data_IF_180047681563
#
_entry.id   IF_180047681563
#
_cell.length_a   1.000
_cell.length_b   1.000
_cell.length_c   1.000
_cell.angle_alpha   90.00
_cell.angle_beta   90.00
_cell.angle_gamma   90.00
#
_symmetry.space_group_name_H-M   'P 1'
#
loop_
_entity.id
_entity.type
_entity.pdbx_description
1 polymer ?
#
# COMPACT_ATOMS: atom_id res chain seq x y z
N UNK A 1 -10.29 -17.61 0.03
CA UNK A 1 -9.26 -17.71 1.09
C UNK A 1 -9.34 -19.10 1.11
N UNK A 2 -7.86 -19.48 0.74
CA UNK A 2 -7.33 -20.73 1.17
C UNK A 2 -7.61 -21.73 0.63
N UNK A 3 -8.28 -22.01 -0.66
CA UNK A 3 -8.62 -22.98 -1.40
C UNK A 3 -7.82 -23.81 -2.04
N UNK A 4 -6.95 -23.05 -2.25
CA UNK A 4 -5.60 -23.69 -3.20
C UNK A 4 -4.67 -24.68 -2.12
N UNK A 5 -4.55 -23.90 -0.55
CA UNK A 5 -3.76 -24.57 0.06
C UNK A 5 -4.49 -26.16 0.52
N UNK A 6 -5.88 -26.49 0.70
CA UNK A 6 -6.80 -27.75 1.03
C UNK A 6 -5.83 -28.24 -0.54
N UNK A 7 -6.08 -28.45 -1.54
CA UNK A 7 -5.93 -29.05 -2.69
C UNK A 7 -4.10 -29.50 -2.60
N UNK A 8 -3.16 -28.66 -2.04
CA UNK A 8 -1.84 -29.22 -2.18
C UNK A 8 -1.68 -30.01 -0.64
N UNK A 9 -2.33 -29.67 0.26
CA UNK A 9 -2.31 -30.59 1.15
C UNK A 9 -2.40 -31.82 0.90
N UNK A 10 -3.61 -32.06 0.06
CA UNK A 10 -4.20 -33.68 -0.52
C UNK A 10 -3.63 -34.29 -1.15
N UNK A 11 -2.68 -33.27 -1.63
CA UNK A 11 -1.62 -33.71 -2.67
C UNK A 11 -0.42 -34.33 -1.95
N UNK A 12 -0.37 -33.92 -0.94
CA UNK A 12 1.25 -34.28 -0.08
C UNK A 12 2.14 -33.57 0.05
N UNK A 13 1.98 -32.19 -0.34
CA UNK A 13 3.16 -31.37 -0.55
C UNK A 13 3.20 -30.83 1.29
N UNK A 14 4.63 -31.22 1.52
CA UNK A 14 4.81 -31.52 3.36
C UNK A 14 4.85 -29.95 3.39
N UNK A 15 5.14 -28.93 3.37
CA UNK A 15 5.72 -27.60 3.56
C UNK A 15 4.14 -26.58 3.79
N UNK A 16 2.80 -27.40 3.23
CA UNK A 16 1.89 -26.25 3.23
C UNK A 16 0.61 -26.81 4.04
N UNK A 17 1.07 -26.06 5.10
CA UNK A 17 -0.07 -26.49 6.17
C UNK A 17 -1.60 -25.15 5.72
N UNK A 18 -2.54 -25.42 6.45
CA UNK A 18 -4.06 -25.12 5.48
C UNK A 18 -3.71 -24.26 6.77
N UNK A 19 -3.80 -22.80 6.47
CA UNK A 19 -4.09 -21.59 7.81
C UNK A 19 -5.07 -20.84 7.28
N UNK A 20 -6.17 -20.81 8.11
CA UNK A 20 -6.86 -19.64 8.58
C UNK A 20 -6.24 -18.22 8.76
N UNK A 21 -6.01 -17.46 8.14
CA UNK A 21 -5.42 -16.38 8.98
C UNK A 21 -6.60 -15.09 8.54
N UNK A 22 -6.39 -14.19 9.98
CA UNK A 22 -7.59 -13.20 9.89
C UNK A 22 -6.71 -12.01 10.85
N UNK A 23 -6.95 -10.75 9.85
CA UNK A 23 -6.00 -9.74 10.21
C UNK A 23 -6.99 -8.75 10.67
N UNK A 24 -6.82 -7.49 11.51
CA UNK A 24 -7.59 -5.87 11.31
C UNK A 24 -6.46 -5.03 11.67
N UNK A 25 -7.13 -3.99 10.69
CA UNK A 25 -6.45 -2.66 10.58
C UNK A 25 -7.11 -1.71 11.32
N UNK A 26 -6.79 -1.13 12.79
CA UNK A 26 -7.22 -0.14 13.30
C UNK A 26 -6.90 1.30 12.86
N UNK A 27 -7.76 2.32 12.02
CA UNK A 27 -7.58 3.31 11.34
C UNK A 27 -8.02 4.60 12.43
N UNK A 28 -7.39 5.20 12.88
CA UNK A 28 -7.90 6.59 13.84
C UNK A 28 -6.98 7.91 13.43
N UNK A 29 -7.66 8.87 13.55
CA UNK A 29 -7.29 10.32 13.18
C UNK A 29 -5.59 10.19 13.77
N UNK A 30 -4.86 11.33 13.17
CA UNK A 30 -3.64 11.42 13.04
C UNK A 30 -2.60 12.06 14.36
N UNK A 31 -2.37 10.77 15.19
CA UNK A 31 -1.95 11.01 16.92
C UNK A 31 -0.27 11.73 16.90
N UNK A 32 -0.05 11.92 15.74
CA UNK A 32 1.81 12.62 15.55
C UNK A 32 2.68 11.72 15.75
N UNK A 33 2.44 10.14 16.47
CA UNK A 33 3.51 9.39 16.70
C UNK A 33 3.42 8.05 15.75
N UNK A 34 1.96 7.25 15.35
CA UNK A 34 2.19 6.29 14.46
C UNK A 34 2.08 6.70 12.62
N UNK A 35 2.87 5.86 12.03
CA UNK A 35 2.92 6.06 10.82
C UNK A 35 1.75 6.64 9.87
N UNK A 36 1.37 7.38 9.15
CA UNK A 36 0.08 7.82 8.49
C UNK A 36 0.22 7.42 7.17
N UNK A 37 -1.16 7.30 7.00
CA UNK A 37 -1.65 6.53 5.33
C UNK A 37 -1.94 8.19 4.33
N UNK A 38 -1.08 8.36 3.31
CA UNK A 38 -1.09 8.93 2.14
C UNK A 38 -2.55 8.99 1.28
N UNK A 39 -3.43 9.66 2.39
CA UNK A 39 -4.84 9.54 1.65
C UNK A 39 -5.00 10.03 0.26
N UNK A 40 -4.07 11.06 0.30
CA UNK A 40 -4.01 12.03 -1.38
C UNK A 40 -3.37 11.12 -2.22
N UNK A 41 -2.82 9.92 -2.09
CA UNK A 41 -1.98 9.63 -3.14
C UNK A 41 -2.41 7.48 -2.88
N UNK A 42 -3.50 7.77 -3.05
CA UNK A 42 -4.38 5.93 -3.52
C UNK A 42 -3.94 6.01 -4.79
N UNK A 43 -3.06 4.81 -5.31
CA UNK A 43 -3.36 4.11 -6.49
C UNK A 43 -4.95 3.08 -6.69
N UNK A 44 -5.33 3.60 -7.88
CA UNK A 44 -6.88 2.26 -8.08
C UNK A 44 -6.18 2.48 -9.82
N UNK A 45 -6.39 1.22 -10.07
CA UNK A 45 -6.72 0.38 -10.93
C UNK A 45 -8.49 0.19 -11.77
N UNK A 46 -9.26 1.03 -12.52
CA UNK A 46 -10.28 0.48 -13.23
C UNK A 46 -10.42 -0.46 -14.19
N UNK A 47 -11.56 -1.09 -13.76
CA UNK A 47 -11.74 -2.29 -15.20
C UNK A 47 -11.84 -0.82 -16.65
N UNK A 48 -11.51 -1.58 -17.39
CA UNK A 48 -11.23 -0.67 -18.78
C UNK A 48 -10.77 0.82 -19.35
N UNK A 49 -9.25 0.17 -18.20
CA UNK A 49 -8.15 1.73 -18.59
C UNK A 49 -7.19 0.77 -19.00
N UNK A 50 -7.59 -0.17 -19.36
CA UNK A 50 -5.99 -1.21 -20.16
C UNK A 50 -5.78 -2.82 -18.96
N UNK A 51 -5.75 -3.77 -19.66
CA UNK A 51 -5.64 -4.76 -19.09
C UNK A 51 -4.47 -5.30 -18.99
N UNK A 52 -3.26 -4.33 -19.45
CA UNK A 52 -1.85 -5.39 -19.61
C UNK A 52 -0.92 -4.59 -18.39
N UNK A 53 -0.09 -6.05 -17.78
CA UNK A 53 0.10 -5.40 -16.53
C UNK A 53 0.96 -4.69 -16.17
N UNK A 54 1.60 -3.62 -16.74
CA UNK A 54 1.87 -2.78 -17.41
C UNK A 54 0.68 -1.71 -16.90
N UNK A 55 -0.14 -1.57 -17.53
CA UNK A 55 -1.57 -0.83 -17.16
C UNK A 55 -1.82 -0.27 -15.69
N UNK A 56 -1.92 -1.72 -15.30
CA UNK A 56 -2.31 -2.18 -13.81
C UNK A 56 -1.01 -1.52 -13.19
N UNK A 57 -0.15 -1.46 -13.01
CA UNK A 57 1.28 -1.72 -12.22
C UNK A 57 1.43 0.26 -12.49
N UNK A 58 1.00 0.83 -13.53
CA UNK A 58 0.73 2.31 -13.47
C UNK A 58 0.03 2.51 -13.03
N UNK A 59 -0.97 2.70 -12.79
CA UNK A 59 -1.93 2.84 -11.96
C UNK A 59 -1.85 2.92 -10.47
N UNK A 60 -1.84 1.67 -10.30
CA UNK A 60 -1.33 1.02 -8.82
C UNK A 60 0.24 1.93 -7.97
N UNK A 61 0.85 1.70 -9.09
CA UNK A 61 2.48 2.46 -8.45
C UNK A 61 3.01 3.43 -8.84
N UNK A 62 2.85 3.92 -10.50
CA UNK A 62 3.75 5.31 -10.38
C UNK A 62 2.83 6.12 -10.39
N UNK A 63 1.48 6.49 -10.43
CA UNK A 63 0.37 7.54 -10.54
C UNK A 63 0.43 8.09 -9.20
N UNK A 64 -0.23 6.93 -7.65
CA UNK A 64 -0.11 7.83 -7.04
C UNK A 64 1.21 7.97 -6.50
N UNK A 65 2.48 7.65 -6.91
CA UNK A 65 3.84 8.24 -6.42
C UNK A 65 4.22 10.09 -6.88
N UNK A 66 3.22 9.37 -8.39
CA UNK A 66 3.74 10.93 -8.83
C UNK A 66 2.41 11.80 -8.12
N UNK A 67 1.23 11.48 -7.67
CA UNK A 67 0.91 12.38 -7.03
C UNK A 67 1.31 12.81 -5.68
N UNK A 68 1.79 12.26 -4.77
CA UNK A 68 2.64 12.35 -4.09
C UNK A 68 4.16 13.14 -4.23
N UNK A 69 4.45 13.46 -5.27
CA UNK A 69 6.10 13.73 -5.71
C UNK A 69 6.73 12.88 -5.23
N UNK A 70 7.01 11.40 -5.40
CA UNK A 70 7.98 10.41 -5.38
C UNK A 70 8.48 10.14 -6.27
N UNK A 71 9.32 9.72 -6.48
CA UNK A 71 10.17 8.01 -6.92
C UNK A 71 9.52 6.96 -6.58
N UNK A 72 9.97 5.72 -7.29
CA UNK A 72 9.85 4.38 -6.82
C UNK A 72 11.20 4.16 -5.96
N UNK A 73 12.07 4.77 -6.17
CA UNK A 73 13.05 4.55 -5.27
C UNK A 73 13.09 5.47 -3.92
N UNK A 74 11.80 5.85 -3.79
CA UNK A 74 11.48 6.84 -2.44
C UNK A 74 10.83 6.34 -1.69
N UNK A 75 10.34 4.81 -1.84
CA UNK A 75 9.58 3.46 -1.06
C UNK A 75 10.70 2.82 -0.69
N UNK A 76 10.89 2.74 0.40
CA UNK A 76 11.79 1.75 1.12
C UNK A 76 11.48 0.28 1.17
N UNK A 77 10.23 0.14 1.01
CA UNK A 77 9.86 -1.40 0.90
C UNK A 77 8.15 -1.21 -0.13
N UNK A 78 8.20 -2.31 -0.61
CA UNK A 78 7.03 -2.42 -1.84
C UNK A 78 6.61 -3.97 -0.99
N UNK A 79 5.30 -4.18 -0.82
CA UNK A 79 4.23 -4.92 -0.25
C UNK A 79 3.45 -5.71 -1.50
N UNK A 80 3.57 -5.97 -2.97
CA UNK A 80 2.49 -6.43 -3.62
C UNK A 80 2.01 -7.76 -2.96
N UNK A 81 1.38 -8.27 -4.25
CA UNK A 81 1.15 -10.16 -4.05
C UNK A 81 1.91 -10.71 -3.26
N UNK A 82 1.83 -10.49 -2.03
CA UNK A 82 2.81 -11.45 -0.93
C UNK A 82 2.50 -13.08 -1.28
N UNK A 83 1.78 -13.65 -1.97
CA UNK A 83 1.67 -15.32 -2.15
C UNK A 83 2.98 -15.71 -1.83
N UNK A 84 2.25 -16.93 -1.10
CA UNK A 84 3.88 -17.44 -0.89
C UNK A 84 3.97 -18.98 -2.50
N UNK A 85 5.51 -18.85 -3.20
CA UNK A 85 5.70 -19.20 -4.12
C UNK A 85 5.33 -20.49 -4.36
N UNK A 86 6.20 -21.37 -2.93
CA UNK A 86 6.00 -22.69 -3.23
C UNK A 86 4.35 -23.12 -3.13
N UNK A 87 3.25 -22.55 -3.21
CA UNK A 87 1.98 -22.51 -3.68
C UNK A 87 1.56 -22.24 -5.03
N UNK A 88 1.97 -21.21 -5.73
CA UNK A 88 1.91 -20.64 -6.83
C UNK A 88 2.65 -21.05 -7.82
N UNK A 89 3.53 -20.97 -7.49
CA UNK A 89 4.49 -22.47 -8.52
C UNK A 89 4.27 -23.50 -9.48
N UNK A 90 3.57 -24.36 -8.28
CA UNK A 90 3.13 -25.88 -8.73
C UNK A 90 1.80 -25.55 -9.49
N UNK A 91 1.13 -24.19 -9.43
CA UNK A 91 -0.29 -24.25 -9.47
C UNK A 91 0.00 -23.35 -10.93
N UNK A 92 1.31 -23.16 -11.59
CA UNK A 92 1.77 -22.41 -12.67
C UNK A 92 1.73 -21.05 -12.54
N UNK A 93 1.43 -20.49 -11.46
CA UNK A 93 1.85 -19.11 -11.25
C UNK A 93 2.90 -18.48 -11.44
N UNK A 94 3.96 -19.12 -11.34
CA UNK A 94 5.13 -19.04 -10.65
C UNK A 94 5.33 -17.84 -9.40
N UNK A 95 6.57 -17.50 -9.35
CA UNK A 95 6.64 -16.43 -8.12
C UNK A 95 6.39 -15.12 -8.20
N UNK A 96 4.87 -15.00 -7.90
CA UNK A 96 4.04 -13.60 -7.65
C UNK A 96 4.77 -12.50 -7.27
N UNK A 97 5.26 -12.35 -6.18
CA UNK A 97 6.11 -11.51 -5.45
C UNK A 97 6.58 -10.70 -6.39
N UNK A 98 8.09 -12.00 -6.74
CA UNK A 98 9.34 -11.73 -7.36
C UNK A 98 9.08 -11.40 -8.37
N UNK A 99 8.09 -11.29 -9.51
CA UNK A 99 7.57 -11.23 -10.17
C UNK A 99 6.78 -9.34 -10.43
N UNK A 100 6.38 -9.54 -9.52
CA UNK A 100 5.57 -7.51 -8.91
C UNK A 100 6.97 -7.27 -8.80
N UNK A 101 7.90 -7.17 -7.87
CA UNK A 101 9.83 -6.21 -8.11
C UNK A 101 10.17 -5.75 -8.95
N UNK A 102 10.60 -7.65 -9.86
CA UNK A 102 10.81 -6.95 -10.93
C UNK A 102 10.17 -6.06 -12.08
N UNK A 103 8.59 -5.75 -12.12
CA UNK A 103 7.86 -5.04 -12.87
C UNK A 103 8.04 -3.58 -12.09
N UNK A 104 8.18 -3.32 -11.08
CA UNK A 104 8.29 -2.39 -10.40
C UNK A 104 9.82 -1.69 -10.44
N UNK A 105 10.60 -2.36 -10.38
CA UNK A 105 12.13 -2.13 -10.86
C UNK A 105 12.23 -1.51 -12.50
N UNK A 106 11.75 -2.54 -12.84
CA UNK A 106 11.53 -2.40 -14.39
C UNK A 106 11.18 -0.60 -14.77
N UNK A 107 9.67 -0.31 -14.29
CA UNK A 107 9.16 0.96 -14.20
C UNK A 107 10.15 2.22 -13.83
N UNK A 108 10.95 1.86 -12.72
CA UNK A 108 11.64 2.54 -12.26
C UNK A 108 12.92 2.78 -13.06
N UNK A 109 13.44 1.85 -13.86
CA UNK A 109 14.56 2.03 -15.03
C UNK A 109 14.01 2.42 -16.13
N UNK A 110 12.39 2.43 -16.74
CA UNK A 110 12.15 3.21 -17.58
C UNK A 110 11.66 4.73 -17.26
N UNK A 111 11.75 4.86 -15.83
CA UNK A 111 11.94 6.19 -15.57
C UNK A 111 12.94 6.96 -15.55
N UNK A 112 13.78 6.31 -15.43
CA UNK A 112 15.60 6.54 -15.26
C UNK A 112 16.17 7.19 -13.89
N UNK A 113 15.51 6.35 -13.02
CA UNK A 113 15.35 6.69 -11.78
C UNK A 113 16.29 5.34 -11.12
N UNK A 114 17.09 4.29 -11.68
CA UNK A 114 18.06 3.72 -11.66
C UNK A 114 18.31 3.03 -13.01
N UNK A 115 19.16 2.85 -12.85
CA UNK A 115 20.31 1.77 -14.31
C UNK A 115 19.43 0.51 -14.18
N UNK A 116 19.75 0.28 -15.59
CA UNK A 116 19.35 -0.98 -16.29
C UNK A 116 20.18 -2.64 -15.78
N UNK A 117 21.30 -2.44 -15.18
CA UNK A 117 22.38 -3.31 -14.19
C UNK A 117 21.76 -2.74 -13.19
N UNK A 118 21.41 -2.23 -12.48
CA UNK A 118 20.95 -1.77 -11.19
C UNK A 118 19.36 -2.72 -10.91
N UNK A 119 18.36 -3.14 -11.49
CA UNK A 119 17.41 -3.76 -11.57
C UNK A 119 17.10 -5.14 -10.54
N UNK A 120 18.21 -5.72 -10.72
CA UNK A 120 18.00 -7.24 -9.86
C UNK A 120 18.25 -6.59 -8.29
N UNK A 121 19.25 -5.75 -8.32
CA UNK A 121 19.28 -5.61 -6.96
C UNK A 121 18.47 -4.40 -6.42
N UNK A 122 17.74 -3.86 -7.12
CA UNK A 122 16.45 -2.90 -6.76
C UNK A 122 15.23 -4.24 -6.22
N UNK A 123 15.26 -4.88 -7.09
CA UNK A 123 14.37 -5.98 -6.58
C UNK A 123 14.87 -6.85 -4.93
N UNK A 124 15.60 -7.11 -5.01
CA UNK A 124 16.59 -7.07 -3.71
C UNK A 124 16.30 -6.25 -2.23
N UNK A 125 15.81 -5.04 -2.88
CA UNK A 125 16.16 -3.72 -2.15
C UNK A 125 14.90 -3.58 -1.53
N UNK A 126 13.87 -3.68 -2.46
CA UNK A 126 12.64 -3.14 -2.39
C UNK A 126 11.46 -5.05 -1.87
N UNK A 127 12.16 -5.56 -1.91
CA UNK A 127 11.61 -7.26 -1.77
C UNK A 127 11.23 -7.11 -0.19
N UNK A 128 10.62 -8.18 0.42
CA UNK A 128 10.32 -8.42 1.54
C UNK A 128 11.14 -10.14 1.62
N UNK A 129 11.52 -10.37 2.98
CA UNK A 129 11.72 -11.20 3.37
C UNK A 129 11.09 -12.91 3.96
N UNK A 130 9.61 -12.32 3.33
CA UNK A 130 8.99 -13.39 3.52
C UNK A 130 7.35 -13.54 2.85
N UNK A 131 6.69 -14.16 2.84
CA UNK A 131 5.48 -14.14 2.50
C UNK A 131 4.18 -13.57 3.15
N UNK A 132 2.59 -13.27 3.12
CA UNK A 132 1.90 -13.27 3.47
C UNK A 132 1.25 -14.85 4.16
N UNK A 133 0.13 -15.15 5.10
CA UNK A 133 -0.06 -16.50 5.20
C UNK A 133 -1.57 -16.84 4.56
N UNK A 134 -1.57 -15.84 3.17
CA UNK A 134 -2.88 -15.81 2.39
C UNK A 134 -2.63 -15.56 1.10
N UNK A 135 -3.56 -16.54 0.70
CA UNK A 135 -3.53 -16.88 -1.26
C UNK A 135 -4.15 -15.58 -1.71
N UNK A 136 -4.89 -14.74 -1.50
CA UNK A 136 -5.86 -13.61 -2.05
C UNK A 136 -5.05 -13.04 -2.15
N UNK A 137 -5.27 -12.62 -3.38
CA UNK A 137 -4.66 -11.56 -4.32
C UNK A 137 -4.70 -9.79 -3.63
N UNK A 138 -5.70 -9.67 -3.89
CA UNK A 138 -5.81 -8.12 -2.98
C UNK A 138 -5.25 -8.04 -1.21
N UNK A 139 -5.71 -9.15 -0.77
CA UNK A 139 -5.69 -8.90 0.67
C UNK A 139 -4.23 -9.25 1.01
N UNK A 140 -3.41 -9.86 0.01
CA UNK A 140 -2.09 -10.85 0.36
C UNK A 140 -0.62 -9.31 0.82
N UNK A 141 -0.65 -7.98 0.42
CA UNK A 141 0.20 -7.59 1.01
C UNK A 141 -0.30 -6.34 2.15
N UNK A 142 -2.06 -6.73 3.40
CA UNK A 142 -2.23 -5.82 4.09
C UNK A 142 -1.25 -6.53 5.25
N UNK A 143 -0.93 -7.58 5.37
CA UNK A 143 0.05 -8.39 6.77
C UNK A 143 1.08 -7.63 6.57
N UNK A 144 1.61 -6.77 6.25
CA UNK A 144 3.26 -6.29 6.18
C UNK A 144 2.92 -4.85 6.91
N UNK A 145 1.00 -4.30 6.87
CA UNK A 145 1.22 -3.17 7.59
C UNK A 145 1.66 -3.15 8.88
N UNK A 146 1.71 -4.12 9.96
CA UNK A 146 2.10 -4.02 11.26
C UNK A 146 3.47 -4.41 11.23
N UNK A 147 4.14 -4.97 10.50
CA UNK A 147 5.70 -4.86 10.27
C UNK A 147 5.87 -3.82 9.62
N UNK A 148 5.25 -3.18 8.67
CA UNK A 148 5.95 -1.58 8.60
C UNK A 148 5.76 -0.67 9.17
N UNK A 149 4.49 -0.62 10.04
CA UNK A 149 4.26 0.50 11.39
C UNK A 149 5.69 0.34 12.16
N UNK A 150 5.71 -0.82 12.68
CA UNK A 150 7.39 -1.08 13.45
C UNK A 150 8.65 -0.97 12.64
N UNK A 151 8.74 -1.06 11.42
CA UNK A 151 10.22 -0.88 10.83
C UNK A 151 10.64 0.95 10.84
N UNK A 152 9.10 1.61 10.82
CA UNK A 152 9.06 2.79 10.27
C UNK A 152 8.88 3.22 12.22
N UNK A 153 8.50 3.23 13.09
CA UNK A 153 8.64 3.39 14.49
C UNK A 153 10.26 3.54 14.80
N UNK A 154 10.80 2.36 14.63
CA UNK A 154 12.65 1.76 14.77
C UNK A 154 13.13 2.66 13.72
N UNK A 155 12.62 3.50 13.00
CA UNK A 155 13.56 4.12 11.47
C UNK A 155 14.18 3.57 10.57
N UNK A 156 14.14 2.09 10.35
CA UNK A 156 14.54 1.38 9.58
C UNK A 156 14.24 1.67 8.38
N UNK A 157 13.04 2.11 8.16
CA UNK A 157 12.26 2.51 6.94
C UNK A 157 11.63 3.75 7.18
N UNK A 158 11.49 4.85 6.05
CA UNK A 158 10.17 5.73 6.09
C UNK A 158 8.97 5.34 5.39
N UNK A 159 9.10 4.99 4.32
CA UNK A 159 7.95 4.76 3.62
C UNK A 159 7.85 3.07 3.64
N UNK A 160 6.27 2.87 3.08
CA UNK A 160 6.15 1.22 2.50
C UNK A 160 4.90 1.99 1.42
N UNK A 161 5.07 0.81 0.49
CA UNK A 161 3.53 0.96 -0.38
C UNK A 161 3.52 -0.45 -0.15
N UNK A 162 1.83 -0.35 -0.12
CA UNK A 162 0.70 -2.03 0.05
C UNK A 162 -0.06 -1.50 -1.06
N UNK A 163 0.41 -2.68 -1.81
CA UNK A 163 -0.73 -3.43 -3.07
C UNK A 163 -1.15 -4.40 -3.00
N UNK A 164 -2.63 -3.83 -3.30
CA UNK A 164 -3.36 -5.18 -3.63
C UNK A 164 -3.92 -5.04 -5.03
N UNK A 165 -3.47 -6.03 -5.60
CA UNK A 165 -3.56 -6.71 -7.35
C UNK A 165 -5.02 -7.50 -7.38
N UNK A 166 -5.74 -7.82 -7.82
CA UNK A 166 -6.66 -8.39 -8.16
C UNK A 166 -6.83 -9.26 -9.24
N UNK A 167 -7.15 -10.23 -9.69
CA UNK A 167 -7.59 -11.02 -11.04
C UNK A 167 -8.37 -10.08 -11.75
N UNK A 168 -8.35 -10.10 -12.78
CA UNK A 168 -9.32 -9.30 -13.75
C UNK A 168 -10.57 -10.00 -13.90
N UNK A 169 -10.51 -10.98 -13.20
CA UNK A 169 -12.23 -11.93 -13.17
C UNK A 169 -12.73 -10.84 -12.54
N UNK A 170 -12.64 -11.00 -10.83
CA UNK A 170 -12.96 -10.17 -9.98
C UNK A 170 -13.57 -9.21 -10.18
N UNK A 171 -12.99 -8.33 -11.02
CA UNK A 171 -12.84 -7.19 -11.47
C UNK A 171 -14.20 -7.22 -12.85
N UNK A 172 -13.96 -8.31 -13.54
CA UNK A 172 -15.37 -7.92 -14.26
C UNK A 172 -16.66 -8.49 -13.80
N UNK A 173 -16.63 -8.81 -13.02
CA UNK A 173 -17.93 -9.25 -12.10
C UNK A 173 -18.24 -8.09 -11.50
N UNK A 174 -17.33 -7.62 -10.86
CA UNK A 174 -17.82 -6.61 -10.06
C UNK A 174 -17.80 -4.88 -10.40
N UNK A 175 -17.52 -4.78 -11.72
CA UNK A 175 -17.28 -3.48 -12.47
C UNK A 175 -17.00 -2.74 -11.60
N UNK A 176 -16.19 -2.72 -10.52
CA UNK A 176 -15.31 -1.73 -9.91
C UNK A 176 -13.67 -1.65 -10.05
N UNK A 177 -12.67 -1.71 -9.14
CA UNK A 177 -11.88 -1.57 -9.38
C UNK A 177 -10.79 -3.45 -8.94
N UNK A 178 -9.76 -3.49 -9.99
CA UNK A 178 -8.85 -4.87 -9.85
C UNK A 178 -7.40 -4.86 -9.34
N UNK A 179 -7.51 -3.11 -8.38
CA UNK A 179 -6.10 -2.90 -8.06
C UNK A 179 -6.16 -2.04 -7.45
N UNK A 180 -5.55 -1.77 -5.81
CA UNK A 180 -5.69 -0.44 -5.06
C UNK A 180 -4.28 -0.47 -4.37
N UNK A 181 -3.61 0.76 -4.03
CA UNK A 181 -2.38 0.91 -3.15
C UNK A 181 -2.65 2.42 -2.42
N UNK A 182 -1.56 1.96 -1.56
CA UNK A 182 -1.33 3.09 -0.39
C UNK A 182 0.03 3.08 -0.08
N UNK A 183 0.23 4.24 0.30
CA UNK A 183 1.52 4.49 0.88
C UNK A 183 1.28 5.10 2.54
N UNK A 184 2.20 4.16 3.01
CA UNK A 184 2.16 4.35 5.15
C UNK A 184 3.70 4.84 4.91
N UNK A 185 3.49 6.26 5.68
CA UNK A 185 4.68 7.21 5.99
C UNK A 185 5.06 7.49 7.62
N UNK A 186 6.51 7.55 7.66
CA UNK A 186 6.78 8.03 8.93
C UNK A 186 6.28 9.41 9.02
N UNK A 187 5.21 9.56 10.32
CA UNK A 187 4.64 11.03 10.64
C UNK A 187 5.85 11.84 11.09
N UNK A 188 5.28 12.93 10.54
CA UNK A 188 5.98 14.16 10.94
C UNK A 188 6.14 15.33 11.77
N UNK A 189 4.96 14.15 13.30
CA UNK A 189 4.93 15.03 14.36
C UNK A 189 3.79 16.08 14.28
N UNK A 190 3.15 16.34 12.36
CA UNK A 190 2.76 17.48 12.95
C UNK A 190 1.12 17.04 12.92
N UNK A 191 -0.02 17.26 14.00
CA UNK A 191 -1.07 16.76 13.83
C UNK A 191 -2.00 17.97 12.87
N UNK A 192 -2.43 17.59 12.12
CA UNK A 192 -3.49 18.68 11.67
C UNK A 192 -4.74 18.54 12.72
N UNK A 193 -4.95 19.64 13.74
CA UNK A 193 -6.36 19.80 14.90
C UNK A 193 -7.45 19.96 14.38
N UNK A 194 -7.41 20.33 13.12
CA UNK A 194 -8.76 20.72 12.34
C UNK A 194 -9.03 22.27 13.17
N UNK A 195 -7.98 22.60 13.63
CA UNK A 195 -7.94 24.02 13.90
C UNK A 195 -7.18 24.93 13.69
N UNK A 196 -7.27 26.10 12.48
CA UNK A 196 -6.78 26.99 12.41
C UNK A 196 -6.82 28.01 13.58
N UNK A 197 -5.80 28.19 13.82
CA UNK A 197 -5.29 28.99 15.33
C UNK A 197 -5.51 30.61 15.22
N UNK A 198 -5.49 30.84 13.69
CA UNK A 198 -5.91 32.09 13.01
C UNK A 198 -7.68 31.87 13.14
N UNK A 199 -8.24 31.14 12.86
CA UNK A 199 -9.47 30.80 12.44
C UNK A 199 -10.53 31.10 13.85
N UNK A 200 -9.77 30.37 14.78
CA UNK A 200 -10.70 30.13 16.28
C UNK A 200 -10.13 31.87 16.52
N UNK A 201 -8.97 32.36 16.45
CA UNK A 201 -8.45 33.58 16.86
C UNK A 201 -9.91 34.83 16.24
N UNK A 202 -10.09 34.81 15.45
CA UNK A 202 -11.01 35.43 14.57
C UNK A 202 -12.06 35.14 14.87
N UNK A 203 -12.67 34.08 15.09
CA UNK A 203 -13.97 33.70 15.29
C UNK A 203 -14.32 33.87 16.92
N UNK A 204 -13.34 33.89 17.60
CA UNK A 204 -13.47 34.48 19.01
C UNK A 204 -13.32 36.19 19.23
N UNK A 205 -12.42 36.68 18.33
CA UNK A 205 -12.34 38.30 18.15
C UNK A 205 -13.97 38.69 17.61
N UNK A 206 -13.86 38.45 16.95
CA UNK A 206 -15.93 38.72 16.12
C UNK A 206 -16.92 38.05 17.39
N UNK A 207 -16.62 37.35 18.34
CA UNK A 207 -17.26 37.05 18.99
C UNK A 207 -18.09 37.95 20.16
N UNK A 208 -16.29 37.85 20.93
CA UNK A 208 -16.41 39.80 21.57
C UNK A 208 -16.97 40.80 20.95
N UNK A 209 -16.70 40.85 19.93
CA UNK A 209 -16.97 42.48 19.38
C UNK A 209 -18.93 42.24 19.37
N UNK A 210 -18.97 41.37 18.84
CA UNK A 210 -20.90 41.08 18.97
C UNK A 210 -21.05 41.07 20.25
N UNK A 211 -20.40 40.72 21.70
CA UNK A 211 -20.69 40.62 22.53
C UNK A 211 -20.14 42.48 23.21
N UNK A 212 -19.38 42.82 22.55
CA UNK A 212 -18.93 44.43 23.40
C UNK A 212 -20.57 44.95 22.56
N UNK A 213 -21.47 45.00 21.40
CA UNK A 213 -22.21 45.59 21.06
C UNK A 213 -23.20 45.65 21.79
N UNK A 214 -23.84 44.37 22.30
CA UNK A 214 -25.05 44.14 22.97
C UNK A 214 -24.87 44.99 24.76
N UNK A 215 -23.49 45.89 24.74
CA UNK A 215 -23.83 46.50 26.03
C UNK A 215 -23.73 48.07 25.66
N UNK A 216 -23.79 48.64 24.66
CA UNK A 216 -23.95 50.10 23.65
C UNK A 216 -25.62 50.11 23.43
N UNK A 217 -26.32 49.05 23.75
CA UNK A 217 -27.81 49.50 23.69
C UNK A 217 -28.46 49.56 25.34
#
# INVERSE_FOLDING_TARGET
LGMNSRDHVKKGVPALEDMLASFAVHLSENDGVNPVIRTDAVGCHRIGSGASPQAVMTAIVTDPLDKAGYKITDIDRYAPEMQNPEITEPAGAGNVPQANYKMISALAVKRGEIERTELLKAVDSFGMPGFAPTQGHIPSGVPFIGHAREMILQGEITRAMIIGKGSLFLGRLTNLFDGVSLIIEKNSGKVDTGFDEGAVRLMIADAMRDFAKTFRE
#
